data_IF_714066758237
#
_entry.id   IF_714066758237
#
_cell.length_a   1.000
_cell.length_b   1.000
_cell.length_c   1.000
_cell.angle_alpha   90.00
_cell.angle_beta   90.00
_cell.angle_gamma   90.00
#
_symmetry.space_group_name_H-M   'P 1'
#
loop_
_entity.id
_entity.type
_entity.pdbx_description
1 polymer ?
#
# COMPACT_ATOMS: atom_id res chain seq x y z
N UNK A 1 -8.61 8.26 11.02
CA UNK A 1 -7.84 8.58 9.38
C UNK A 1 -8.40 8.13 8.66
N UNK A 2 -8.97 7.00 8.21
CA UNK A 2 -9.41 6.20 6.99
C UNK A 2 -10.33 6.92 5.73
N UNK A 3 -11.30 7.09 7.11
CA UNK A 3 -12.97 8.24 6.47
C UNK A 3 -12.77 9.26 5.62
N UNK A 4 -11.51 10.16 5.82
CA UNK A 4 -11.77 10.97 5.01
C UNK A 4 -10.91 10.51 3.38
N UNK A 5 -9.91 9.73 3.82
CA UNK A 5 -9.70 9.08 2.27
C UNK A 5 -10.63 8.03 1.71
N UNK A 6 -11.59 7.49 2.19
CA UNK A 6 -12.92 6.87 1.65
C UNK A 6 -13.42 8.01 1.38
N UNK A 7 -14.26 8.80 1.58
CA UNK A 7 -14.80 9.99 0.89
C UNK A 7 -14.03 10.51 -0.19
N UNK A 8 -13.15 10.92 -0.26
CA UNK A 8 -11.90 11.64 -1.29
C UNK A 8 -11.81 10.64 -2.67
N UNK A 9 -11.90 9.45 -2.11
CA UNK A 9 -12.00 8.06 -3.28
C UNK A 9 -12.92 7.90 -4.14
N UNK A 10 -14.01 8.31 -2.66
CA UNK A 10 -15.30 7.95 -3.83
C UNK A 10 -15.66 9.03 -4.58
N UNK A 11 -15.57 9.95 -4.12
CA UNK A 11 -15.51 11.48 -5.28
C UNK A 11 -14.71 10.87 -6.30
N UNK A 12 -13.55 10.75 -6.28
CA UNK A 12 -12.83 10.96 -7.11
C UNK A 12 -13.25 9.69 -8.62
N UNK A 13 -13.77 8.71 -8.19
CA UNK A 13 -14.41 7.41 -9.10
C UNK A 13 -15.63 8.50 -9.58
N UNK A 14 -16.56 9.45 -8.51
CA UNK A 14 -18.00 9.54 -9.22
C UNK A 14 -17.92 10.49 -10.13
N UNK A 15 -16.62 11.63 -9.92
CA UNK A 15 -16.58 12.72 -10.69
C UNK A 15 -15.95 12.57 -12.19
N UNK A 16 -14.80 11.50 -12.62
CA UNK A 16 -13.76 11.96 -13.48
C UNK A 16 -14.12 10.70 -14.41
N UNK A 17 -15.64 9.90 -14.63
CA UNK A 17 -15.85 8.86 -15.55
C UNK A 17 -15.52 7.44 -15.61
N UNK A 18 -16.01 6.53 -16.37
CA UNK A 18 -15.51 5.34 -15.78
C UNK A 18 -14.47 4.57 -16.85
N UNK A 19 -13.78 5.26 -18.15
CA UNK A 19 -13.27 4.74 -19.31
C UNK A 19 -11.71 5.01 -19.07
N UNK A 20 -10.75 4.16 -20.08
CA UNK A 20 -9.68 4.14 -20.18
C UNK A 20 -9.06 3.98 -18.93
N UNK A 21 -7.69 3.65 -18.72
CA UNK A 21 -6.42 3.06 -17.52
C UNK A 21 -6.51 3.99 -16.21
N UNK A 22 -6.52 5.58 -16.09
CA UNK A 22 -7.00 6.50 -15.44
C UNK A 22 -8.12 6.43 -14.33
N UNK A 23 -9.44 5.85 -15.21
CA UNK A 23 -10.24 5.01 -14.47
C UNK A 23 -10.42 3.72 -13.74
N UNK A 24 -9.43 3.28 -14.03
CA UNK A 24 -9.21 1.76 -13.60
C UNK A 24 -8.36 1.86 -12.47
N UNK A 25 -7.67 2.63 -12.18
CA UNK A 25 -6.56 3.27 -10.98
C UNK A 25 -7.85 4.34 -10.46
N UNK A 26 -8.60 4.65 -10.33
CA UNK A 26 -9.37 5.32 -9.47
C UNK A 26 -10.34 4.17 -8.83
N UNK A 27 -10.68 3.54 -9.68
CA UNK A 27 -11.47 2.19 -9.18
C UNK A 27 -11.00 1.23 -8.24
N UNK A 28 -9.42 1.19 -8.49
CA UNK A 28 -8.63 0.22 -7.79
C UNK A 28 -8.49 0.78 -6.73
N UNK A 29 -7.78 2.20 -6.58
CA UNK A 29 -7.55 2.98 -5.61
C UNK A 29 -8.84 3.13 -4.48
N UNK A 30 -10.24 3.25 -5.03
CA UNK A 30 -11.20 3.58 -4.13
C UNK A 30 -12.03 2.08 -3.55
N UNK A 31 -11.54 1.03 -3.86
CA UNK A 31 -11.55 0.05 -3.91
C UNK A 31 -10.49 -0.94 -2.35
N UNK A 32 -9.41 -0.36 -2.63
CA UNK A 32 -8.60 -0.38 -1.54
C UNK A 32 -8.60 0.37 -0.50
N UNK A 33 -8.56 1.44 -0.51
CA UNK A 33 -9.38 2.26 0.49
C UNK A 33 -10.60 2.02 0.88
N UNK A 34 -11.24 1.53 0.74
CA UNK A 34 -12.85 1.00 1.12
C UNK A 34 -12.19 0.02 2.12
N UNK A 35 -11.37 -0.94 1.22
CA UNK A 35 -11.05 -2.87 1.89
C UNK A 35 -10.09 -2.48 3.01
N UNK A 36 -9.34 -1.82 2.80
CA UNK A 36 -8.88 -1.03 3.78
C UNK A 36 -9.10 -0.54 5.40
N UNK A 37 -9.81 0.36 4.83
CA UNK A 37 -10.61 0.62 6.14
C UNK A 37 -11.89 -0.45 6.86
N UNK A 38 -12.03 -1.11 6.26
CA UNK A 38 -12.85 -2.64 6.85
C UNK A 38 -12.22 -3.01 7.49
N UNK A 39 -11.19 -3.67 7.35
CA UNK A 39 -9.84 -4.02 7.87
C UNK A 39 -9.63 -3.44 9.16
N UNK A 40 -9.13 -1.91 8.98
CA UNK A 40 -8.82 -1.33 10.22
C UNK A 40 -10.28 -1.34 11.21
N UNK A 41 -11.10 -1.03 10.69
CA UNK A 41 -12.54 -1.10 11.67
C UNK A 41 -12.42 -2.83 12.48
N UNK A 42 -12.08 -3.96 11.73
CA UNK A 42 -12.25 -4.97 11.92
C UNK A 42 -11.10 -5.29 13.32
N UNK A 43 -10.18 -4.69 13.02
CA UNK A 43 -8.57 -4.74 14.05
C UNK A 43 -9.07 -4.59 15.14
N UNK A 44 -9.92 -3.15 14.96
CA UNK A 44 -9.81 -2.13 16.27
C UNK A 44 -11.50 -3.02 16.86
N UNK A 45 -12.32 -3.37 16.01
CA UNK A 45 -13.24 -4.18 16.53
C UNK A 45 -12.71 -5.63 17.17
N UNK A 46 -11.62 -6.25 17.07
CA UNK A 46 -11.34 -7.45 17.64
C UNK A 46 -10.38 -7.52 18.48
N UNK A 47 -9.52 -6.20 18.51
CA UNK A 47 -8.72 -5.73 19.43
C UNK A 47 -9.13 -5.36 20.60
N UNK A 48 -10.29 -4.64 20.60
CA UNK A 48 -10.92 -4.14 22.03
C UNK A 48 -11.67 -5.51 22.77
N UNK A 49 -12.31 -6.42 22.03
CA UNK A 49 -13.14 -7.21 22.54
C UNK A 49 -12.59 -8.91 22.91
N UNK A 50 -11.55 -9.14 22.35
CA UNK A 50 -10.75 -10.41 21.79
C UNK A 50 -9.42 -11.01 23.22
N UNK A 51 -10.22 -10.97 24.10
CA UNK A 51 -9.59 -11.88 25.28
C UNK A 51 -9.11 -13.45 24.94
N UNK A 52 -10.09 -13.72 23.95
CA UNK A 52 -10.39 -15.29 23.58
C UNK A 52 -10.80 -15.29 22.42
N UNK A 53 -10.77 -14.79 21.56
CA UNK A 53 -11.20 -15.52 20.06
C UNK A 53 -10.14 -14.87 18.33
N UNK A 54 -8.75 -14.45 18.27
CA UNK A 54 -8.30 -13.83 17.46
C UNK A 54 -8.92 -14.30 15.98
N UNK A 55 -9.99 -13.94 15.79
CA UNK A 55 -10.24 -13.82 14.20
C UNK A 55 -9.48 -12.83 13.10
N UNK A 56 -7.90 -13.10 13.60
CA UNK A 56 -6.86 -12.25 12.99
C UNK A 56 -6.83 -12.46 11.54
N UNK A 57 -7.19 -13.94 10.98
CA UNK A 57 -7.28 -14.21 9.89
C UNK A 57 -7.68 -13.05 8.71
N UNK A 58 -8.95 -13.13 9.29
CA UNK A 58 -9.76 -11.85 8.30
C UNK A 58 -9.63 -10.86 8.26
N UNK A 59 -9.02 -9.88 9.30
CA UNK A 59 -8.35 -8.89 8.89
C UNK A 59 -7.03 -8.97 8.42
N UNK A 60 -6.40 -10.31 8.39
CA UNK A 60 -5.34 -9.72 7.54
C UNK A 60 -5.87 -10.25 6.15
N UNK A 61 -6.46 -10.68 5.65
CA UNK A 61 -7.48 -11.45 4.32
C UNK A 61 -7.50 -10.00 3.12
N UNK A 62 -8.23 -8.92 4.14
CA UNK A 62 -8.66 -7.45 4.04
C UNK A 62 -7.49 -6.89 3.55
N UNK A 63 -6.48 -6.72 4.57
CA UNK A 63 -5.12 -5.75 4.18
C UNK A 63 -4.52 -6.39 3.38
N UNK A 64 -4.52 -7.88 3.14
CA UNK A 64 -3.91 -8.57 1.88
C UNK A 64 -4.40 -7.85 0.92
N UNK A 65 -5.73 -8.00 0.72
CA UNK A 65 -6.42 -8.08 -0.45
C UNK A 65 -6.08 -6.77 -0.91
N UNK A 66 -6.26 -5.49 -0.06
CA UNK A 66 -5.89 -4.03 -0.20
C UNK A 66 -4.72 -3.58 -0.47
N UNK A 67 -3.81 -4.68 -0.36
CA UNK A 67 -1.99 -3.91 -1.08
C UNK A 67 -2.16 -4.42 -2.49
N UNK A 68 -2.94 -5.77 -2.85
CA UNK A 68 -2.89 -6.29 -4.20
C UNK A 68 -3.81 -5.15 -5.20
N UNK A 69 -4.85 -4.31 -4.66
CA UNK A 69 -5.40 -3.82 -5.30
C UNK A 69 -4.65 -2.02 -5.36
N UNK A 70 -3.99 -1.76 -3.96
CA UNK A 70 -3.36 -0.73 -4.23
C UNK A 70 -1.94 -0.79 -5.16
N UNK A 71 -1.26 -1.85 -5.11
CA UNK A 71 -0.42 -2.17 -6.11
C UNK A 71 -1.16 -2.23 -7.81
N UNK A 72 -2.50 -2.63 -8.26
CA UNK A 72 -2.84 -2.64 -9.18
C UNK A 72 -3.26 -1.25 -9.61
N UNK A 73 -4.05 -0.77 -8.75
CA UNK A 73 -4.15 0.98 -9.13
C UNK A 73 -2.59 1.79 -9.47
N UNK A 74 -1.70 1.12 -8.73
CA UNK A 74 -0.36 1.69 -9.28
C UNK A 74 0.25 1.51 -10.48
N UNK A 75 -0.01 -0.06 -10.96
CA UNK A 75 0.31 0.05 -12.58
C UNK A 75 -0.71 0.39 -13.46
N UNK A 76 -2.09 0.47 -12.89
CA UNK A 76 -2.91 1.18 -13.50
C UNK A 76 -2.62 2.28 -13.91
N UNK A 77 -2.04 3.47 -13.35
CA UNK A 77 -2.08 4.47 -12.96
C UNK A 77 -0.40 5.04 -13.59
N UNK A 78 0.47 4.55 -14.09
CA UNK A 78 2.01 4.15 -14.41
C UNK A 78 1.71 3.90 -16.10
N UNK A 79 0.56 3.11 -16.15
CA UNK A 79 0.59 2.66 -17.73
C UNK A 79 0.42 3.82 -18.39
N UNK A 80 0.03 4.48 -18.87
CA UNK A 80 -0.37 5.74 -19.59
C UNK A 80 1.27 6.62 -20.05
N UNK A 81 2.07 6.22 -19.01
CA UNK A 81 3.14 7.10 -18.83
C UNK A 81 4.33 5.62 -18.45
N UNK A 82 4.04 4.53 -19.50
CA UNK A 82 5.17 3.40 -19.33
C UNK A 82 6.26 3.94 -20.39
N UNK A 83 6.38 4.41 -21.15
CA UNK A 83 7.57 5.43 -22.76
C UNK A 83 8.53 5.65 -21.85
N UNK A 84 8.11 6.41 -20.71
CA UNK A 84 8.89 7.36 -19.68
C UNK A 84 9.77 6.74 -18.70
N UNK A 85 9.46 5.40 -18.19
CA UNK A 85 10.15 4.71 -17.40
C UNK A 85 11.15 4.14 -17.95
N UNK A 86 12.69 4.42 -17.66
CA UNK A 86 13.67 3.78 -17.88
C UNK A 86 13.86 2.59 -16.64
N UNK A 87 14.63 2.15 -17.37
CA UNK A 87 15.37 0.38 -16.72
C UNK A 87 15.99 1.22 -15.33
N UNK A 88 16.53 2.27 -15.20
CA UNK A 88 17.32 3.06 -14.12
C UNK A 88 16.13 3.30 -13.14
N UNK A 89 15.17 3.87 -13.57
CA UNK A 89 14.03 4.27 -13.01
C UNK A 89 13.69 3.06 -12.00
N UNK A 90 13.40 1.75 -12.47
CA UNK A 90 13.04 0.50 -11.73
C UNK A 90 13.57 0.01 -11.10
N UNK A 91 15.04 -0.01 -11.55
CA UNK A 91 16.05 -0.86 -10.30
C UNK A 91 16.19 0.19 -9.46
N UNK A 92 16.73 1.62 -9.84
CA UNK A 92 16.30 2.81 -8.43
C UNK A 92 15.16 2.16 -7.56
N UNK A 93 14.06 2.71 -8.01
CA UNK A 93 13.50 2.34 -7.18
C UNK A 93 12.88 1.10 -6.68
N UNK A 94 13.20 0.19 -7.18
CA UNK A 94 13.69 -1.43 -6.51
C UNK A 94 14.59 -1.11 -5.23
N UNK A 95 15.65 -0.50 -5.64
CA UNK A 95 16.32 -0.76 -4.21
C UNK A 95 16.12 -0.15 -3.59
N UNK A 96 15.43 1.36 -3.46
CA UNK A 96 15.09 2.25 -2.11
C UNK A 96 13.69 1.29 -1.90
N UNK A 97 12.81 0.77 -2.75
CA UNK A 97 11.95 -0.07 -1.59
C UNK A 97 12.82 -1.36 -0.92
N UNK A 98 13.27 -2.25 -1.46
CA UNK A 98 14.08 -3.05 -0.84
C UNK A 98 14.96 -2.81 0.62
N UNK A 99 15.46 -1.40 0.76
CA UNK A 99 15.75 -0.37 1.83
C UNK A 99 14.77 -0.80 3.21
N UNK A 100 13.70 -0.19 2.78
CA UNK A 100 12.70 -0.05 2.97
C UNK A 100 12.42 -2.02 4.26
N UNK A 101 12.50 -2.61 3.43
CA UNK A 101 12.26 -4.23 4.10
C UNK A 101 13.32 -4.76 5.48
N UNK A 102 14.90 -3.62 5.33
CA UNK A 102 15.75 -4.13 5.74
C UNK A 102 16.14 -4.25 7.31
N UNK A 103 15.13 -3.07 7.73
CA UNK A 103 14.91 -3.47 9.36
C UNK A 103 13.94 -4.21 9.69
N UNK A 104 12.58 -4.57 9.20
CA UNK A 104 12.06 -5.97 9.30
C UNK A 104 12.53 -7.12 9.47
N UNK A 105 13.68 -7.33 8.68
CA UNK A 105 14.50 -8.78 8.25
C UNK A 105 15.79 -8.94 9.40
N UNK A 106 16.46 -7.44 9.90
CA UNK A 106 16.98 -7.53 10.90
C UNK A 106 16.57 -7.94 12.52
N UNK A 107 15.44 -7.43 12.57
CA UNK A 107 14.47 -7.56 13.55
C UNK A 107 13.67 -9.13 14.13
N UNK A 108 13.59 -9.64 12.64
CA UNK A 108 13.10 -11.07 12.42
C UNK A 108 14.27 -12.23 12.88
N UNK A 109 15.43 -11.79 12.14
CA UNK A 109 16.55 -12.62 12.91
C UNK A 109 16.70 -12.65 13.91
N UNK A 110 16.83 -11.53 14.59
CA UNK A 110 16.96 -11.45 16.16
C UNK A 110 15.67 -12.10 17.06
N UNK A 111 14.81 -12.01 16.20
CA UNK A 111 13.27 -12.55 17.40
C UNK A 111 14.02 -13.99 17.64
N UNK A 112 13.43 -14.45 18.67
CA UNK A 112 13.77 -15.84 19.33
C UNK A 112 12.74 -16.39 18.53
N UNK A 113 13.01 -17.70 17.48
CA UNK A 113 12.20 -18.84 16.77
C UNK A 113 10.61 -19.14 17.52
N UNK A 114 9.66 -18.49 17.56
CA UNK A 114 8.85 -18.80 18.36
C UNK A 114 8.01 -19.25 16.87
N UNK A 115 7.71 -20.05 16.76
CA UNK A 115 7.31 -20.95 15.83
C UNK A 115 5.51 -20.86 15.86
N UNK A 116 4.98 -19.76 15.56
CA UNK A 116 3.74 -19.07 15.62
C UNK A 116 3.44 -18.52 14.29
N UNK A 117 2.18 -18.91 13.47
CA UNK A 117 1.50 -18.90 12.24
C UNK A 117 1.52 -17.13 12.01
N UNK A 118 1.39 -16.40 13.24
CA UNK A 118 1.17 -15.04 13.30
C UNK A 118 2.58 -14.11 13.36
N UNK A 119 3.59 -14.91 13.24
CA UNK A 119 4.97 -14.33 12.68
C UNK A 119 5.67 -14.49 11.84
N UNK A 120 4.49 -15.40 11.07
CA UNK A 120 4.69 -15.69 9.06
C UNK A 120 3.96 -14.39 9.01
N UNK A 121 2.64 -14.33 9.51
CA UNK A 121 1.90 -13.46 8.89
C UNK A 121 2.44 -12.07 8.72
N UNK A 122 2.79 -11.45 9.82
CA UNK A 122 3.75 -10.10 10.50
C UNK A 122 5.14 -10.17 9.58
N UNK A 123 5.74 -11.64 8.77
CA UNK A 123 6.68 -11.02 8.05
C UNK A 123 6.02 -10.73 6.76
N UNK A 124 5.42 -11.33 6.39
CA UNK A 124 4.76 -10.47 4.73
C UNK A 124 4.61 -9.48 4.68
N UNK A 125 4.08 -8.53 5.95
CA UNK A 125 3.26 -7.09 5.36
C UNK A 125 4.74 -6.15 4.38
N UNK A 126 5.72 -6.30 5.18
CA UNK A 126 7.16 -5.56 4.85
C UNK A 126 7.25 -5.83 3.07
N UNK A 127 6.93 -6.74 2.75
CA UNK A 127 7.19 -7.51 1.45
C UNK A 127 6.01 -7.24 0.86
N UNK A 128 5.06 -6.74 0.84
CA UNK A 128 3.76 -6.18 0.89
C UNK A 128 3.58 -4.76 0.21
N UNK A 129 4.21 -4.20 1.62
CA UNK A 129 4.98 -2.84 1.57
C UNK A 129 5.46 -2.43 0.22
N UNK A 130 6.69 -3.44 0.12
CA UNK A 130 7.91 -3.28 -0.61
C UNK A 130 7.21 -3.15 -1.86
N UNK A 131 6.30 -4.52 -2.37
CA UNK A 131 5.65 -4.41 -4.01
C UNK A 131 5.00 -3.22 -4.48
N UNK A 132 4.15 -2.41 -3.15
CA UNK A 132 3.45 -1.22 -3.67
C UNK A 132 4.02 0.07 -3.30
N UNK A 133 5.74 0.00 -3.09
CA UNK A 133 6.51 1.03 -3.00
C UNK A 133 7.17 1.23 -4.31
N UNK A 134 7.45 0.09 -5.12
CA UNK A 134 8.62 -0.39 -6.47
C UNK A 134 7.87 1.08 -7.49
N UNK A 135 6.30 0.99 -7.34
CA UNK A 135 5.59 1.56 -8.82
C UNK A 135 5.53 3.04 -8.21
N UNK A 136 5.58 3.27 -6.89
CA UNK A 136 5.10 4.61 -6.13
C UNK A 136 6.83 5.24 -6.09
N UNK A 137 7.79 4.86 -5.99
CA UNK A 137 8.46 5.38 -6.30
C UNK A 137 9.40 5.77 -7.70
N UNK A 138 8.78 4.80 -8.95
CA UNK A 138 8.67 5.00 -9.83
C UNK A 138 7.86 6.67 -10.20
N UNK A 139 6.41 6.70 -9.89
CA UNK A 139 5.53 7.74 -9.67
C UNK A 139 6.75 9.37 -9.32
N UNK A 140 6.85 9.35 -7.88
CA UNK A 140 7.56 9.85 -7.48
C UNK A 140 8.69 10.51 -8.60
N UNK A 141 9.64 9.82 -8.81
CA UNK A 141 10.82 10.05 -10.18
C UNK A 141 10.10 10.84 -11.34
N UNK A 142 8.75 10.02 -11.63
CA UNK A 142 8.36 10.94 -12.62
C UNK A 142 7.63 12.31 -12.46
N UNK A 143 7.35 12.02 -11.10
CA UNK A 143 6.68 13.82 -10.86
C UNK A 143 7.50 14.44 -10.71
N UNK A 144 8.58 14.90 -10.36
CA UNK A 144 10.04 15.34 -10.35
C UNK A 144 10.35 15.75 -11.82
N UNK A 145 10.06 14.99 -12.73
CA UNK A 145 10.07 14.84 -13.87
C UNK A 145 9.21 15.72 -14.67
N UNK A 146 7.75 16.61 -14.07
CA UNK A 146 7.11 17.11 -14.55
C UNK A 146 5.80 15.83 -15.20
N UNK A 147 6.22 14.57 -15.04
CA UNK A 147 5.05 13.61 -16.30
C UNK A 147 4.26 13.16 -14.84
N UNK A 148 3.64 14.03 -13.94
CA UNK A 148 2.67 13.46 -13.22
C UNK A 148 2.07 14.54 -12.30
N UNK A 149 0.63 14.69 -12.10
CA UNK A 149 -0.17 15.85 -11.36
C UNK A 149 -0.07 15.71 -9.78
N UNK A 150 0.08 16.72 -9.63
CA UNK A 150 0.34 16.56 -8.00
C UNK A 150 -0.97 16.42 -7.06
N UNK A 151 -2.07 15.96 -7.62
CA UNK A 151 -2.82 15.65 -7.23
C UNK A 151 -2.48 13.85 -6.53
N UNK A 152 -1.61 12.85 -7.66
CA UNK A 152 -1.63 11.22 -7.48
C UNK A 152 -0.21 11.51 -6.86
N UNK A 153 0.62 12.76 -6.56
CA UNK A 153 1.93 12.47 -5.90
C UNK A 153 1.59 12.61 -4.74
N UNK A 154 0.51 13.12 -3.75
CA UNK A 154 -0.25 13.17 -2.63
C UNK A 154 -0.56 12.20 -2.18
N UNK A 155 -1.07 11.24 -2.96
CA UNK A 155 -2.16 9.96 -2.78
C UNK A 155 -0.69 9.07 -2.30
N UNK A 156 0.43 9.32 -3.49
CA UNK A 156 1.49 8.20 -3.42
C UNK A 156 2.45 8.26 -2.53
N UNK A 157 2.36 9.68 -2.11
CA UNK A 157 3.48 10.14 -0.42
C UNK A 157 2.45 9.72 0.31
N UNK A 158 1.11 9.73 0.59
CA UNK A 158 0.76 9.07 1.68
C UNK A 158 0.83 7.92 1.95
N UNK A 159 0.82 6.59 1.19
CA UNK A 159 1.60 5.79 1.21
C UNK A 159 2.60 5.20 1.56
N UNK A 160 3.94 6.33 1.40
CA UNK A 160 4.77 6.02 1.39
C UNK A 160 4.82 6.38 3.49
N UNK A 161 4.29 7.75 3.77
CA UNK A 161 3.94 8.39 5.14
C UNK A 161 3.55 7.16 5.91
N UNK A 162 2.39 6.37 5.36
CA UNK A 162 1.90 5.41 6.12
C UNK A 162 2.58 4.36 6.06
N UNK A 163 3.33 3.34 5.48
CA UNK A 163 4.35 2.38 5.91
C UNK A 163 5.64 3.06 6.55
N UNK A 164 6.07 4.46 6.26
CA UNK A 164 7.01 4.86 7.65
C UNK A 164 6.56 5.01 8.36
N UNK A 165 5.36 5.33 9.01
CA UNK A 165 4.79 5.39 10.43
C UNK A 165 5.00 3.79 10.94
N UNK A 166 4.27 2.80 9.99
CA UNK A 166 4.13 1.74 10.70
C UNK A 166 5.71 1.03 11.12
N UNK A 167 6.67 0.86 10.47
CA UNK A 167 8.13 0.80 10.47
C UNK A 167 8.57 1.40 11.82
N UNK A 168 8.43 2.65 12.00
CA UNK A 168 9.17 3.73 12.86
C UNK A 168 8.58 3.62 14.28
N UNK A 169 7.20 3.52 14.32
CA UNK A 169 6.40 3.21 15.83
C UNK A 169 5.91 2.25 16.17
N UNK A 170 5.65 1.13 14.97
CA UNK A 170 5.39 -0.27 16.00
C UNK A 170 6.80 -1.46 15.94
#
# INVERSE_FOLDING_TARGET
MPTVAVAFSIILVMRHGRTGNNSKARILYCAATIIWFVADQMYYHFGEYATENNNSYLVDFFYFTSYFLYFGFMIFYLIPRKNKITKKNVILSSAISISFIMPAFYFFIQSTPIDNFETTINFIYPFLDALVFVPTFISVILFFRGQVNFLWITVTLSLICMAAADTLFD
#
